data_IF_567430378481
#
_entry.id   IF_567430378481
#
_cell.length_a   1.000
_cell.length_b   1.000
_cell.length_c   1.000
_cell.angle_alpha   90.00
_cell.angle_beta   90.00
_cell.angle_gamma   90.00
#
_symmetry.space_group_name_H-M   'P 1'
#
loop_
_entity.id
_entity.type
_entity.pdbx_description
1 polymer ?
#
# COMPACT_ATOMS: atom_id res chain seq x y z
N UNK A 1 -7.91 8.32 12.58
CA UNK A 1 -6.12 8.53 12.83
C UNK A 1 -5.81 9.69 13.13
N UNK A 2 -4.59 9.55 14.41
CA UNK A 2 -4.28 10.80 15.25
C UNK A 2 -3.20 11.33 14.52
N UNK A 3 -3.10 12.40 15.03
CA UNK A 3 -2.25 13.61 14.17
C UNK A 3 -0.70 12.85 14.07
N UNK A 4 -0.34 12.77 15.27
CA UNK A 4 1.10 12.52 15.01
C UNK A 4 0.92 11.19 13.75
N UNK A 5 0.29 10.06 13.55
CA UNK A 5 0.77 9.57 12.79
C UNK A 5 0.68 9.88 11.49
N UNK A 6 -0.23 10.81 11.22
CA UNK A 6 -0.60 11.34 10.04
C UNK A 6 0.49 12.47 9.62
N UNK A 7 1.77 12.56 10.57
CA UNK A 7 2.55 13.56 10.58
C UNK A 7 3.93 12.70 10.27
N UNK A 8 4.25 11.85 10.63
CA UNK A 8 5.21 10.79 10.37
C UNK A 8 4.82 10.12 8.91
N UNK A 9 3.56 9.70 8.24
CA UNK A 9 3.72 8.94 7.09
C UNK A 9 3.74 10.79 5.87
N UNK A 10 3.63 11.73 6.29
CA UNK A 10 3.57 12.49 5.36
C UNK A 10 5.06 13.50 5.30
N UNK A 11 6.00 13.23 6.04
CA UNK A 11 7.39 14.06 6.87
C UNK A 11 8.21 12.94 6.97
N UNK A 12 8.41 11.52 6.56
CA UNK A 12 9.15 10.66 7.01
C UNK A 12 10.33 11.35 5.74
N UNK A 13 11.54 11.34 5.62
CA UNK A 13 12.62 11.43 4.99
C UNK A 13 13.25 10.08 4.86
N UNK A 14 13.61 9.38 3.97
CA UNK A 14 14.50 7.87 4.19
C UNK A 14 16.19 8.26 3.12
N UNK A 15 17.11 8.07 4.08
CA UNK A 15 18.41 8.37 3.44
C UNK A 15 18.76 7.38 1.82
N UNK A 16 19.54 7.55 0.93
CA UNK A 16 19.45 6.46 -0.32
C UNK A 16 19.96 5.33 0.89
N UNK A 17 21.01 5.36 1.63
CA UNK A 17 21.78 4.09 2.27
C UNK A 17 20.95 2.92 3.04
N UNK A 18 20.00 3.65 3.34
CA UNK A 18 19.01 3.19 4.62
C UNK A 18 17.74 2.45 3.60
N UNK A 19 17.18 3.51 2.34
CA UNK A 19 16.72 2.73 1.23
C UNK A 19 17.72 1.60 0.74
N UNK A 20 18.74 1.68 0.09
CA UNK A 20 19.43 0.51 0.13
C UNK A 20 19.47 -0.83 0.97
N UNK A 21 20.04 -0.51 2.23
CA UNK A 21 19.52 -1.30 3.22
C UNK A 21 18.43 -1.93 3.38
N UNK A 22 17.32 -1.45 3.07
CA UNK A 22 15.52 -2.36 3.51
C UNK A 22 15.12 -2.78 2.53
N UNK A 23 15.53 -2.25 0.57
CA UNK A 23 15.38 -2.88 -0.36
C UNK A 23 16.55 -4.22 -1.20
N UNK A 24 17.60 -3.68 -0.81
CA UNK A 24 18.40 -4.55 -1.15
C UNK A 24 18.65 -3.56 -2.66
N UNK A 25 18.22 -3.23 -3.16
CA UNK A 25 18.60 -2.52 -4.13
C UNK A 25 20.09 -1.78 -3.92
N UNK A 26 21.16 -1.71 -5.23
CA UNK A 26 22.03 -1.21 -4.55
C UNK A 26 22.01 0.18 -4.93
N UNK A 27 22.52 1.43 -4.19
CA UNK A 27 22.33 2.66 -4.19
C UNK A 27 22.85 3.30 -5.55
N UNK A 28 24.15 2.40 -6.56
CA UNK A 28 24.09 2.85 -7.64
C UNK A 28 22.99 2.62 -8.81
N UNK A 29 22.48 1.28 -8.33
CA UNK A 29 20.92 0.99 -9.35
C UNK A 29 19.65 2.12 -9.18
N UNK A 30 19.66 2.71 -7.50
CA UNK A 30 18.64 3.80 -7.23
C UNK A 30 19.20 5.12 -8.26
N UNK A 31 20.31 5.49 -8.14
CA UNK A 31 21.15 6.90 -8.63
C UNK A 31 20.86 6.37 -10.22
N UNK A 32 20.72 5.42 -11.00
CA UNK A 32 20.25 5.20 -12.38
C UNK A 32 19.05 4.89 -12.51
N UNK A 33 18.24 4.89 -11.37
CA UNK A 33 16.26 4.53 -11.34
C UNK A 33 15.70 5.91 -11.49
N UNK A 34 16.65 6.85 -10.95
CA UNK A 34 16.23 8.77 -10.67
C UNK A 34 17.13 9.19 -11.74
N UNK A 35 17.53 8.80 -12.58
CA UNK A 35 18.41 9.14 -14.48
C UNK A 35 17.40 8.81 -14.95
N UNK A 36 16.67 7.60 -15.11
CA UNK A 36 15.94 7.16 -15.83
C UNK A 36 14.19 7.96 -15.63
N UNK A 37 14.27 8.81 -14.07
CA UNK A 37 12.93 9.07 -13.98
C UNK A 37 11.71 8.44 -13.34
N UNK A 38 12.14 7.17 -13.30
CA UNK A 38 11.78 6.06 -12.15
C UNK A 38 11.31 6.49 -11.28
N UNK A 39 12.09 6.97 -10.25
CA UNK A 39 12.02 7.32 -9.14
C UNK A 39 12.34 8.75 -9.16
N UNK A 40 11.94 9.39 -7.90
CA UNK A 40 12.39 10.62 -7.65
C UNK A 40 13.15 11.49 -6.10
N UNK A 41 13.92 11.79 -6.10
CA UNK A 41 14.57 12.12 -4.78
C UNK A 41 14.12 13.42 -3.94
N UNK A 42 13.79 13.54 -2.88
CA UNK A 42 13.31 14.88 -2.39
C UNK A 42 14.17 15.46 -2.55
N UNK A 43 15.61 15.55 -2.75
CA UNK A 43 16.75 16.63 -2.89
C UNK A 43 17.78 15.81 -3.99
N UNK A 44 18.07 16.79 -4.46
CA UNK A 44 19.39 15.86 -5.78
C UNK A 44 20.42 16.37 -5.14
N UNK A 45 20.67 17.74 -4.45
CA UNK A 45 21.85 18.20 -4.32
C UNK A 45 22.25 18.24 -2.66
N UNK A 46 23.12 17.36 -2.51
CA UNK A 46 23.20 16.80 -0.97
C UNK A 46 23.09 15.22 -0.76
N UNK A 47 22.95 15.29 0.56
CA UNK A 47 22.37 13.87 1.11
C UNK A 47 21.03 13.17 0.57
N UNK A 48 20.97 12.21 -0.70
CA UNK A 48 19.56 11.90 -1.32
C UNK A 48 18.82 11.41 -0.18
N UNK A 49 17.51 11.91 -0.19
CA UNK A 49 16.34 11.53 0.42
C UNK A 49 15.03 11.25 -0.13
N UNK A 50 14.55 10.35 0.35
CA UNK A 50 12.94 9.53 -0.56
C UNK A 50 12.17 9.97 0.65
N UNK A 51 10.85 10.18 -0.08
CA UNK A 51 9.48 10.02 0.65
C UNK A 51 9.41 8.35 1.07
N UNK A 52 8.44 7.84 2.02
CA UNK A 52 8.20 7.04 2.42
C UNK A 52 7.69 6.55 1.03
N UNK A 53 6.29 7.61 -0.06
CA UNK A 53 6.27 6.99 -0.84
C UNK A 53 6.86 6.70 -1.74
N UNK A 54 8.10 7.08 -2.16
CA UNK A 54 9.08 6.46 -3.37
C UNK A 54 9.76 5.30 -2.83
N UNK A 55 10.03 4.98 -1.25
CA UNK A 55 10.25 4.16 -1.00
C UNK A 55 9.43 2.70 -1.17
N UNK A 56 8.42 2.86 -1.22
CA UNK A 56 7.15 2.20 -1.39
C UNK A 56 7.50 1.72 -3.18
N UNK A 57 7.24 2.69 -3.88
CA UNK A 57 7.66 2.12 -5.71
C UNK A 57 8.77 1.76 -5.64
N UNK A 58 10.04 2.07 -4.51
CA UNK A 58 11.44 1.14 -4.73
C UNK A 58 11.26 -0.14 -4.63
N UNK A 59 10.38 -0.08 -3.33
CA UNK A 59 9.91 -1.92 -2.73
C UNK A 59 9.63 -2.85 -3.91
N UNK A 60 8.17 -1.77 -4.57
CA UNK A 60 7.37 -2.53 -5.06
C UNK A 60 7.91 -3.00 -6.64
N UNK A 61 9.06 -2.17 -7.62
CA UNK A 61 9.90 -2.30 -8.19
C UNK A 61 11.29 -3.37 -8.03
N UNK A 62 11.45 -3.56 -7.34
CA UNK A 62 12.35 -4.69 -6.52
C UNK A 62 11.68 -6.12 -6.51
N UNK A 63 10.75 -5.84 -6.11
CA UNK A 63 9.80 -7.33 -6.22
C UNK A 63 9.53 -8.05 -8.04
N UNK A 64 9.26 -6.67 -8.29
CA UNK A 64 9.24 -7.05 -9.95
C UNK A 64 10.70 -7.74 -10.64
N UNK A 65 11.42 -6.66 -10.10
CA UNK A 65 12.62 -7.24 -10.78
C UNK A 65 13.31 -9.12 -10.43
N UNK A 66 12.98 -9.31 -8.70
CA UNK A 66 12.98 -10.46 -7.96
C UNK A 66 12.14 -11.89 -8.86
N UNK A 67 11.24 -11.36 -9.41
CA UNK A 67 10.35 -12.32 -10.31
C UNK A 67 10.71 -12.47 -11.90
N UNK A 68 11.71 -11.87 -12.23
CA UNK A 68 12.71 -12.01 -13.22
C UNK A 68 12.22 -10.88 -14.42
N UNK A 69 11.41 -9.77 -13.84
CA UNK A 69 10.89 -8.99 -14.92
C UNK A 69 12.24 -8.27 -15.16
N UNK A 70 12.11 -7.44 -16.82
CA UNK A 70 13.12 -6.44 -16.99
C UNK A 70 12.81 -5.17 -16.03
N UNK A 71 13.53 -4.04 -16.01
CA UNK A 71 13.23 -2.98 -15.31
C UNK A 71 12.37 -1.69 -16.02
N UNK A 72 11.89 -1.81 -17.11
CA UNK A 72 10.70 -1.45 -17.74
C UNK A 72 9.72 -1.76 -17.43
N UNK A 73 9.73 -3.03 -17.53
CA UNK A 73 8.40 -3.72 -17.32
C UNK A 73 8.05 -3.91 -15.67
N UNK A 74 8.83 -4.06 -14.85
CA UNK A 74 9.05 -3.90 -13.65
C UNK A 74 8.47 -2.12 -12.83
N UNK A 75 8.65 -1.77 -13.61
CA UNK A 75 8.58 0.22 -13.68
C UNK A 75 6.99 0.08 -13.90
N UNK A 76 6.29 -0.53 -14.99
CA UNK A 76 4.99 -0.31 -15.52
C UNK A 76 4.39 -1.45 -14.44
N UNK A 77 4.85 -2.41 -13.70
CA UNK A 77 3.62 -3.21 -12.82
C UNK A 77 3.51 -2.82 -11.09
N UNK A 78 4.85 -1.82 -11.25
CA UNK A 78 4.58 -1.57 -9.78
C UNK A 78 3.62 -0.65 -9.84
N UNK A 79 3.47 -0.07 -11.11
CA UNK A 79 1.77 1.40 -11.19
C UNK A 79 1.04 0.79 -11.05
N UNK A 80 0.72 -0.54 -11.69
CA UNK A 80 -0.45 -1.19 -11.13
C UNK A 80 -0.68 -1.42 -9.78
N UNK A 81 0.24 -2.31 -9.28
CA UNK A 81 0.71 -2.24 -7.51
C UNK A 81 0.24 -1.49 -6.95
N UNK A 82 0.80 -0.22 -7.25
CA UNK A 82 0.30 1.24 -6.68
C UNK A 82 -1.06 1.51 -6.36
N UNK A 83 -1.52 1.04 -8.17
CA UNK A 83 -2.90 1.87 -8.14
C UNK A 83 -3.59 0.83 -7.52
N UNK A 84 -3.66 -0.40 -7.05
CA UNK A 84 -4.58 -1.02 -6.09
C UNK A 84 -4.65 -0.85 -4.52
N UNK A 85 -3.50 -0.57 -4.25
CA UNK A 85 -3.15 0.39 -2.74
C UNK A 85 -3.76 1.60 -3.04
N UNK A 86 -3.48 2.59 -3.64
CA UNK A 86 -4.54 3.50 -3.85
C UNK A 86 -6.19 2.87 -3.69
N UNK A 87 -6.42 2.32 -5.04
CA UNK A 87 -8.11 2.07 -4.45
C UNK A 87 -8.46 1.49 -3.47
N UNK A 88 -7.42 0.75 -2.78
CA UNK A 88 -7.70 -0.01 -1.31
C UNK A 88 -8.15 0.95 -0.33
N UNK A 89 -7.10 1.99 -0.51
CA UNK A 89 -6.60 3.33 0.88
C UNK A 89 -8.49 4.58 0.68
N UNK A 90 -8.74 4.33 -1.22
CA UNK A 90 -9.95 4.68 -1.56
C UNK A 90 -11.09 4.52 -0.21
N UNK A 91 -11.50 2.81 -1.05
CA UNK A 91 -11.93 2.52 -0.38
C UNK A 91 -12.16 2.53 1.88
N UNK A 92 -11.10 2.26 2.08
CA UNK A 92 -11.14 2.22 3.65
C UNK A 92 -10.67 3.62 3.84
N UNK A 93 -11.40 5.05 3.19
CA UNK A 93 -10.68 6.68 3.72
C UNK A 93 -12.66 6.66 3.37
N UNK A 94 -13.49 6.04 2.96
CA UNK A 94 -15.53 6.10 3.75
C UNK A 94 -15.56 5.64 5.29
N UNK A 95 -15.98 6.49 5.81
CA UNK A 95 -16.07 6.86 7.49
C UNK A 95 -17.29 5.58 7.66
N UNK A 96 -17.96 5.02 6.43
CA UNK A 96 -19.62 4.35 7.20
C UNK A 96 -18.49 2.29 7.14
N UNK A 97 -17.52 2.19 6.30
CA UNK A 97 -16.92 0.86 7.17
C UNK A 97 -16.57 0.84 8.43
N UNK A 98 -16.68 -0.44 9.37
CA UNK A 98 -16.89 -0.26 11.02
C UNK A 98 -16.18 -1.69 10.53
N UNK A 99 -14.39 -2.04 11.81
CA UNK A 99 -13.70 -2.70 12.07
C UNK A 99 -14.41 -3.17 13.27
N UNK A 100 -14.73 -4.35 13.90
CA UNK A 100 -14.46 -5.13 15.51
C UNK A 100 -13.45 -6.03 14.98
N UNK A 101 -12.34 -5.29 15.90
CA UNK A 101 -11.34 -6.91 16.16
C UNK A 101 -11.91 -7.60 17.38
N UNK A 102 -12.12 -9.15 17.09
CA UNK A 102 -12.29 -10.13 18.31
C UNK A 102 -11.39 -11.03 18.81
N UNK A 103 -10.22 -10.90 18.17
CA UNK A 103 -8.50 -11.61 18.98
C UNK A 103 -7.80 -10.19 18.47
N UNK A 104 -7.44 -9.78 18.71
CA UNK A 104 -5.60 -8.70 19.23
C UNK A 104 -4.60 -9.56 18.80
N UNK A 105 -4.77 -11.02 19.23
CA UNK A 105 -2.93 -11.83 19.28
C UNK A 105 -3.54 -12.72 17.90
N UNK A 106 -4.22 -13.06 17.38
CA UNK A 106 -4.63 -13.45 16.15
C UNK A 106 -5.01 -12.54 14.49
N UNK A 107 -5.56 -11.41 14.72
CA UNK A 107 -5.68 -10.62 14.36
C UNK A 107 -6.99 -10.56 13.82
N UNK A 108 -7.69 -11.38 14.18
CA UNK A 108 -9.56 -11.85 13.58
C UNK A 108 -10.52 -11.14 14.02
N UNK A 109 -11.12 -10.76 13.40
CA UNK A 109 -12.46 -9.45 13.64
C UNK A 109 -13.32 -9.49 12.51
N UNK A 110 -13.88 -8.61 12.12
CA UNK A 110 -15.39 -8.47 11.06
C UNK A 110 -14.89 -6.50 10.60
N UNK A 111 -15.45 -6.87 9.63
CA UNK A 111 -15.23 -5.41 8.51
C UNK A 111 -16.59 -5.27 7.96
N UNK A 112 -17.25 -4.41 8.47
CA UNK A 112 -19.04 -4.46 8.12
C UNK A 112 -18.73 -2.89 6.99
N UNK A 113 -19.12 -2.91 5.98
CA UNK A 113 -18.97 -2.01 4.73
C UNK A 113 -19.83 -1.26 5.02
N UNK A 114 -21.11 -1.30 5.65
CA UNK A 114 -22.16 -0.82 5.67
C UNK A 114 -22.78 -1.20 4.67
N UNK A 115 -24.30 0.15 4.02
CA UNK A 115 -25.20 -0.49 2.78
C UNK A 115 -24.67 -0.61 1.88
N UNK A 116 -24.65 -1.43 1.11
CA UNK A 116 -24.38 -1.76 -0.52
C UNK A 116 -25.13 -1.41 -1.55
N UNK A 117 -25.85 -1.33 -2.28
CA UNK A 117 -25.92 -1.31 -3.23
C UNK A 117 -25.40 -2.48 -4.30
N UNK A 118 -26.19 -3.40 -4.58
CA UNK A 118 -25.37 -4.58 -5.61
C UNK A 118 -26.09 -3.94 -7.06
N UNK A 119 -25.25 -4.50 -8.27
CA UNK A 119 -25.65 -4.10 -9.51
C UNK A 119 -27.00 -4.24 -9.51
N UNK A 120 -27.52 -5.71 -9.43
CA UNK A 120 -28.99 -5.68 -9.84
C UNK A 120 -29.96 -5.23 -8.73
N UNK A 121 -29.50 -4.50 -8.22
CA UNK A 121 -30.56 -3.13 -7.30
C UNK A 121 -30.83 -4.03 -6.08
N UNK A 122 -30.64 -4.79 -5.61
CA UNK A 122 -30.21 -5.36 -3.76
C UNK A 122 -29.79 -4.37 -2.92
N UNK A 123 -30.24 -4.38 -1.78
CA UNK A 123 -29.39 -3.49 -1.18
C UNK A 123 -29.01 -4.49 0.15
N UNK A 124 -28.27 -4.28 0.96
CA UNK A 124 -27.74 -4.91 2.09
C UNK A 124 -26.43 -4.71 2.37
N UNK A 125 -26.04 -5.43 3.84
CA UNK A 125 -25.20 -4.69 4.56
C UNK A 125 -24.03 -5.90 4.32
N UNK A 126 -22.79 -5.46 3.86
CA UNK A 126 -21.74 -6.56 3.37
C UNK A 126 -20.86 -6.87 4.72
N UNK A 127 -20.41 -7.62 5.50
CA UNK A 127 -19.45 -8.07 5.96
C UNK A 127 -18.16 -8.75 6.07
N UNK A 128 -17.76 -9.02 5.95
CA UNK A 128 -16.32 -9.81 5.84
C UNK A 128 -15.93 -9.99 7.08
N UNK A 129 -15.52 -11.20 7.35
CA UNK A 129 -14.90 -11.60 8.94
C UNK A 129 -13.63 -12.35 8.55
N UNK A 130 -12.63 -12.42 9.41
CA UNK A 130 -11.49 -12.82 9.43
C UNK A 130 -11.35 -13.68 10.72
N UNK A 131 -11.39 -14.52 10.26
CA UNK A 131 -11.04 -15.83 11.57
C UNK A 131 -10.15 -17.16 11.01
N UNK A 132 -9.56 -18.37 11.94
CA UNK A 132 -8.90 -19.31 11.99
C UNK A 132 -9.32 -19.80 10.45
N UNK A 133 -10.55 -20.24 10.14
CA UNK A 133 -10.67 -20.09 8.86
C UNK A 133 -10.16 -19.50 7.93
N UNK A 134 -9.88 -18.88 7.99
CA UNK A 134 -9.60 -17.67 6.44
C UNK A 134 -10.41 -16.54 6.72
N UNK A 135 -10.93 -15.65 5.50
CA UNK A 135 -11.85 -14.98 4.93
C UNK A 135 -12.72 -15.19 4.81
N UNK A 136 -13.87 -14.73 4.84
CA UNK A 136 -15.20 -15.36 4.59
C UNK A 136 -16.41 -13.68 4.67
N UNK A 137 -17.47 -13.98 4.06
CA UNK A 137 -18.18 -13.02 3.45
C UNK A 137 -19.73 -13.37 3.72
N UNK A 138 -20.70 -12.36 4.75
CA UNK A 138 -21.77 -12.20 5.14
C UNK A 138 -22.35 -10.97 3.88
N UNK A 139 -23.45 -11.21 3.64
CA UNK A 139 -24.44 -10.02 3.13
C UNK A 139 -26.40 -10.50 3.47
N UNK A 140 -26.31 -9.53 4.31
CA UNK A 140 -27.32 -8.91 4.81
C UNK A 140 -28.53 -8.70 4.10
N UNK A 141 -29.21 -8.38 3.26
CA UNK A 141 -30.35 -8.40 2.90
C UNK A 141 -31.20 -7.10 3.16
N UNK A 142 -31.69 -6.19 2.85
CA UNK A 142 -32.66 -5.49 3.47
C UNK A 142 -33.89 -4.70 2.49
#
# INVERSE_FOLDING_TARGET
MNSVWRSIYSNLKVGIGEVSSLTGVTQRQLRYWEEKGYIEPIEKEGLRKYTLGTLFSIAFIKEKLDQGYTLASAVKKSKEDQTKVKLLRKLFSDPNYQINVCDLEHEYGQVNFGELRLMDGRKGDLTAIIDQDGTHYEFDEK
#
